data_IF_589003864202
#
_entry.id   IF_589003864202
#
_cell.length_a   1.000
_cell.length_b   1.000
_cell.length_c   1.000
_cell.angle_alpha   90.00
_cell.angle_beta   90.00
_cell.angle_gamma   90.00
#
_symmetry.space_group_name_H-M   'P 1'
#
loop_
_entity.id
_entity.type
_entity.pdbx_description
1 polymer ?
#
# COMPACT_ATOMS: atom_id res chain seq x y z
N UNK A 1 16.51 -24.21 13.22
CA UNK A 1 15.29 -22.79 12.84
C UNK A 1 14.86 -23.31 11.47
N UNK A 2 13.26 -24.70 11.44
CA UNK A 2 12.76 -24.52 10.02
C UNK A 2 12.32 -23.46 9.70
N UNK A 3 12.40 -23.07 8.62
CA UNK A 3 12.41 -22.00 7.58
C UNK A 3 10.47 -22.13 7.50
N UNK A 4 9.61 -21.31 7.78
CA UNK A 4 8.32 -21.43 7.35
C UNK A 4 7.63 -22.16 6.68
N UNK A 5 7.49 -23.56 6.44
CA UNK A 5 6.23 -24.21 5.43
C UNK A 5 5.33 -23.08 4.57
N UNK A 6 5.95 -22.91 3.53
CA UNK A 6 5.61 -22.18 2.51
C UNK A 6 4.18 -21.24 3.02
N UNK A 7 4.78 -20.08 2.83
CA UNK A 7 3.43 -19.29 2.56
C UNK A 7 2.40 -19.11 1.62
N UNK A 8 1.26 -20.15 2.26
CA UNK A 8 0.18 -20.05 0.87
C UNK A 8 -0.21 -18.31 0.38
N UNK A 9 0.50 -17.84 -0.25
CA UNK A 9 0.23 -16.69 -0.79
C UNK A 9 -1.21 -17.38 -1.77
N UNK A 10 -2.57 -16.85 -1.27
CA UNK A 10 -3.43 -16.83 -1.88
C UNK A 10 -3.37 -16.27 -3.59
N UNK A 11 -3.86 -17.23 -4.66
CA UNK A 11 -2.96 -17.12 -5.70
C UNK A 11 -3.89 -15.50 -5.98
N UNK A 12 -2.84 -14.49 -6.30
CA UNK A 12 -3.66 -13.03 -6.61
C UNK A 12 -4.25 -12.57 -6.16
N UNK A 13 -4.35 -10.86 -5.94
CA UNK A 13 -5.16 -10.13 -5.53
C UNK A 13 -6.48 -10.45 -7.27
N UNK A 14 -7.43 -10.30 -7.47
CA UNK A 14 -8.25 -10.72 -8.78
C UNK A 14 -8.15 -9.17 -9.38
N UNK A 15 -7.77 -9.52 -10.88
CA UNK A 15 -7.80 -8.61 -11.85
C UNK A 15 -8.83 -8.84 -12.68
N UNK A 16 -9.81 -7.63 -13.14
CA UNK A 16 -10.75 -7.25 -13.60
C UNK A 16 -10.23 -6.55 -15.47
N UNK A 17 -10.75 -7.93 -16.14
CA UNK A 17 -10.39 -6.94 -17.69
C UNK A 17 -11.16 -5.66 -18.02
N UNK A 18 -11.37 -4.70 -17.72
CA UNK A 18 -11.69 -2.89 -17.95
C UNK A 18 -12.49 -3.14 -19.29
N UNK A 19 -11.81 -3.78 -20.29
CA UNK A 19 -12.69 -3.70 -21.39
C UNK A 19 -14.06 -4.58 -21.83
N UNK A 20 -14.18 -5.26 -21.02
CA UNK A 20 -15.65 -6.10 -20.85
C UNK A 20 -16.66 -4.89 -20.03
N UNK A 21 -16.03 -4.13 -19.42
CA UNK A 21 -17.24 -2.38 -18.91
C UNK A 21 -17.84 -1.81 -20.00
N UNK A 22 -16.84 -1.83 -20.84
CA UNK A 22 -17.04 -0.96 -21.82
C UNK A 22 -18.14 -1.23 -22.74
N UNK A 23 -17.84 -2.97 -22.70
CA UNK A 23 -19.34 -3.55 -23.91
C UNK A 23 -20.76 -3.85 -23.50
N UNK A 24 -22.01 -2.85 -24.04
CA UNK A 24 -23.45 -2.48 -23.77
C UNK A 24 -23.62 -3.89 -23.13
N UNK A 25 -23.30 -5.02 -23.61
CA UNK A 25 -24.20 -6.15 -23.23
C UNK A 25 -23.60 -6.63 -22.07
N UNK A 26 -22.74 -6.31 -21.22
CA UNK A 26 -22.05 -6.61 -19.71
C UNK A 26 -22.80 -5.61 -18.82
N UNK A 27 -23.02 -4.14 -19.77
CA UNK A 27 -23.80 -3.21 -18.80
C UNK A 27 -25.37 -3.54 -18.62
N UNK A 28 -25.85 -4.19 -19.69
CA UNK A 28 -27.14 -4.71 -19.46
C UNK A 28 -27.47 -5.65 -18.64
N UNK A 29 -26.36 -6.96 -18.65
CA UNK A 29 -26.57 -8.18 -17.72
C UNK A 29 -26.24 -7.78 -16.29
N UNK A 30 -25.21 -7.27 -16.32
CA UNK A 30 -24.88 -6.49 -15.00
C UNK A 30 -25.96 -5.41 -14.10
N UNK A 31 -26.59 -4.93 -14.62
CA UNK A 31 -27.70 -3.69 -14.37
C UNK A 31 -28.93 -4.93 -13.17
N UNK A 32 -29.06 -5.70 -14.57
CA UNK A 32 -30.07 -6.52 -14.25
C UNK A 32 -29.72 -7.48 -13.18
N UNK A 33 -28.75 -7.99 -12.64
CA UNK A 33 -28.28 -8.90 -11.96
C UNK A 33 -27.75 -7.97 -10.78
N UNK A 34 -27.60 -6.78 -10.83
CA UNK A 34 -27.07 -5.76 -9.49
C UNK A 34 -28.59 -5.68 -8.74
N UNK A 35 -29.80 -5.49 -9.41
CA UNK A 35 -31.09 -5.13 -9.01
C UNK A 35 -31.44 -6.10 -8.56
N UNK A 36 -31.40 -7.58 -9.14
CA UNK A 36 -31.64 -8.41 -8.10
C UNK A 36 -30.60 -8.66 -6.64
N UNK A 37 -29.70 -8.78 -7.03
CA UNK A 37 -28.41 -8.65 -5.49
C UNK A 37 -29.22 -7.38 -4.73
N UNK A 38 -29.59 -6.22 -5.19
CA UNK A 38 -30.43 -4.88 -4.07
C UNK A 38 -31.56 -5.55 -3.58
N UNK A 39 -32.17 -6.42 -4.16
CA UNK A 39 -33.48 -6.57 -3.80
C UNK A 39 -33.19 -7.47 -2.06
N UNK A 40 -32.00 -8.28 -2.35
CA UNK A 40 -31.48 -9.00 -1.34
C UNK A 40 -31.12 -8.42 -0.22
N UNK A 41 -30.91 -6.91 -0.27
CA UNK A 41 -30.30 -6.28 1.47
C UNK A 41 -31.30 -6.35 2.20
N UNK A 42 -32.27 -6.62 2.27
CA UNK A 42 -33.43 -6.60 3.88
C UNK A 42 -32.87 -8.07 4.03
N UNK A 43 -32.59 -9.01 3.56
CA UNK A 43 -32.01 -10.51 4.12
C UNK A 43 -31.08 -10.58 5.01
N UNK A 44 -29.16 -9.31 5.12
CA UNK A 44 -28.79 -9.65 5.30
C UNK A 44 -28.49 -9.14 7.24
N UNK A 45 -27.91 -8.86 8.03
CA UNK A 45 -27.88 -8.84 9.32
C UNK A 45 -27.31 -7.09 9.20
N UNK A 46 -26.14 -7.11 8.12
CA UNK A 46 -25.90 -5.81 8.16
C UNK A 46 -25.17 -5.27 6.58
N UNK A 47 -25.16 -4.16 6.14
CA UNK A 47 -24.96 -3.44 5.20
C UNK A 47 -23.56 -3.94 4.75
N UNK A 48 -22.24 -4.14 5.95
CA UNK A 48 -21.43 -5.05 5.26
C UNK A 48 -21.26 -5.92 4.72
N UNK A 49 -21.61 -6.92 5.47
CA UNK A 49 -21.67 -8.70 5.34
C UNK A 49 -22.61 -8.63 3.76
N UNK A 50 -23.65 -7.59 3.47
CA UNK A 50 -24.28 -7.37 1.89
C UNK A 50 -23.31 -7.16 1.22
N UNK A 51 -22.28 -6.17 1.30
CA UNK A 51 -21.44 -5.86 0.30
C UNK A 51 -20.55 -6.90 0.29
N UNK A 52 -19.89 -7.34 1.15
CA UNK A 52 -18.78 -8.43 1.00
C UNK A 52 -19.36 -9.42 0.03
N UNK A 53 -21.00 -9.69 0.15
CA UNK A 53 -21.39 -10.97 -0.44
C UNK A 53 -21.46 -10.14 -2.24
N UNK A 54 -22.19 -8.81 -2.17
CA UNK A 54 -21.98 -8.53 -3.39
C UNK A 54 -20.68 -8.26 -4.03
N UNK A 55 -19.95 -8.35 -3.20
CA UNK A 55 -18.07 -8.03 -3.88
C UNK A 55 -17.99 -9.41 -4.35
N UNK A 56 -18.47 -10.52 -4.17
CA UNK A 56 -18.33 -12.02 -4.62
C UNK A 56 -18.92 -12.27 -5.64
N UNK A 57 -20.49 -11.73 -5.53
CA UNK A 57 -21.46 -12.25 -6.88
C UNK A 57 -20.61 -11.09 -8.30
N UNK A 58 -19.91 -10.14 -7.74
CA UNK A 58 -19.93 -9.02 -8.92
C UNK A 58 -18.41 -10.26 -9.32
N UNK A 59 -17.60 -10.31 -8.67
CA UNK A 59 -16.29 -11.14 -9.15
C UNK A 59 -17.25 -12.56 -10.26
N UNK A 60 -17.91 -13.37 -9.49
CA UNK A 60 -18.46 -14.71 -10.00
C UNK A 60 -19.13 -14.39 -11.29
N UNK A 61 -19.89 -12.90 -11.43
CA UNK A 61 -20.71 -12.53 -12.34
C UNK A 61 -19.57 -12.08 -13.63
N UNK A 62 -18.46 -11.24 -13.26
CA UNK A 62 -17.49 -10.77 -14.43
C UNK A 62 -16.47 -12.37 -14.86
N UNK A 63 -16.41 -13.17 -14.20
CA UNK A 63 -15.69 -14.19 -14.65
C UNK A 63 -16.65 -15.24 -15.51
N UNK A 64 -18.20 -15.70 -14.49
CA UNK A 64 -18.75 -16.03 -16.18
C UNK A 64 -18.90 -15.64 -17.42
N UNK A 65 -19.06 -14.25 -17.50
CA UNK A 65 -18.99 -13.46 -18.77
C UNK A 65 -18.08 -13.71 -19.69
N UNK A 66 -16.87 -13.59 -18.67
CA UNK A 66 -15.29 -13.82 -19.80
C UNK A 66 -15.17 -14.99 -20.16
N UNK A 67 -15.60 -15.92 -19.63
CA UNK A 67 -15.67 -17.84 -20.01
C UNK A 67 -16.44 -17.59 -21.05
N UNK A 68 -17.77 -17.09 -21.29
CA UNK A 68 -19.17 -17.31 -22.22
C UNK A 68 -18.32 -16.29 -23.44
N UNK A 69 -17.69 -15.29 -23.04
CA UNK A 69 -17.10 -14.20 -24.29
C UNK A 69 -15.68 -15.21 -24.78
N UNK A 70 -15.31 -16.02 -24.46
CA UNK A 70 -14.15 -16.37 -24.53
C UNK A 70 -14.63 -17.73 -25.09
N UNK A 71 -15.46 -18.27 -25.05
CA UNK A 71 -16.22 -19.39 -25.68
C UNK A 71 -17.08 -18.78 -27.00
N UNK A 72 -17.63 -17.69 -26.94
CA UNK A 72 -17.90 -17.55 -28.61
C UNK A 72 -17.38 -16.61 -29.29
N UNK A 73 -15.78 -16.14 -28.74
CA UNK A 73 -14.76 -15.67 -29.46
C UNK A 73 -14.00 -16.92 -30.06
N UNK A 74 -13.76 -17.92 -29.43
CA UNK A 74 -13.14 -19.38 -30.10
C UNK A 74 -14.09 -20.01 -31.46
N UNK A 75 -15.42 -20.27 -30.86
CA UNK A 75 -16.38 -20.36 -32.08
C UNK A 75 -16.24 -19.28 -33.13
N UNK A 76 -16.29 -18.04 -32.87
CA UNK A 76 -16.09 -17.39 -34.56
C UNK A 76 -14.84 -17.67 -34.98
N UNK A 77 -13.76 -17.98 -34.05
CA UNK A 77 -12.32 -18.00 -34.71
C UNK A 77 -12.55 -19.73 -35.48
N UNK A 78 -13.29 -20.79 -34.97
CA UNK A 78 -13.23 -21.60 -36.17
C UNK A 78 -14.11 -21.34 -37.46
N UNK A 79 -15.16 -20.83 -36.91
CA UNK A 79 -15.71 -20.22 -38.11
C UNK A 79 -15.37 -19.31 -39.08
N UNK A 80 -14.07 -18.44 -39.05
CA UNK A 80 -13.55 -17.64 -39.77
C UNK A 80 -12.53 -18.47 -40.29
N UNK A 81 -11.41 -19.63 -39.62
CA UNK A 81 -10.89 -20.19 -40.17
C UNK A 81 -11.28 -21.09 -41.21
N UNK A 82 -12.55 -21.77 -40.88
CA UNK A 82 -13.17 -22.54 -42.06
C UNK A 82 -13.72 -21.81 -43.50
N UNK A 83 -14.02 -20.36 -43.26
CA UNK A 83 -14.39 -19.84 -44.68
C UNK A 83 -12.99 -19.14 -45.14
N UNK A 84 -11.90 -19.40 -44.35
CA UNK A 84 -10.76 -18.30 -45.04
C UNK A 84 -10.11 -19.34 -45.96
N UNK A 85 -10.32 -21.27 -45.60
CA UNK A 85 -9.82 -21.89 -46.35
C UNK A 85 -10.55 -22.11 -47.99
N UNK A 86 -11.61 -21.25 -47.69
CA UNK A 86 -11.95 -20.92 -49.39
C UNK A 86 -11.91 -19.66 -49.73
N UNK A 87 -10.69 -19.21 -49.43
CA UNK A 87 -10.04 -18.32 -50.42
C UNK A 87 -10.14 -16.42 -50.41
N UNK A 88 -11.88 -16.42 -49.54
CA UNK A 88 -12.07 -15.34 -49.07
C UNK A 88 -11.39 -14.36 -48.89
N UNK A 89 -10.87 -13.18 -49.59
CA UNK A 89 -9.72 -12.02 -49.13
C UNK A 89 -10.19 -11.30 -47.75
N UNK A 90 -11.98 -10.99 -47.45
CA UNK A 90 -11.55 -10.44 -46.69
C UNK A 90 -11.70 -11.42 -45.58
N UNK A 91 -12.00 -12.72 -45.47
CA UNK A 91 -12.25 -13.19 -44.07
C UNK A 91 -10.30 -13.55 -44.03
N UNK A 92 -9.79 -14.08 -44.15
CA UNK A 92 -8.39 -13.93 -44.49
C UNK A 92 -7.69 -12.77 -43.75
N UNK A 93 -8.58 -11.59 -43.93
CA UNK A 93 -7.85 -10.58 -43.56
C UNK A 93 -8.64 -10.42 -42.12
N UNK A 94 -9.70 -10.59 -42.11
CA UNK A 94 -10.46 -10.50 -40.78
C UNK A 94 -9.74 -11.74 -39.48
N UNK A 95 -9.41 -13.01 -40.37
CA UNK A 95 -8.42 -13.77 -39.60
C UNK A 95 -7.16 -12.98 -39.28
N UNK A 96 -6.37 -12.76 -39.98
CA UNK A 96 -5.28 -11.86 -39.38
C UNK A 96 -5.70 -10.45 -38.39
N UNK A 97 -6.04 -9.68 -38.22
CA UNK A 97 -6.62 -9.45 -37.40
C UNK A 97 -7.02 -9.59 -36.18
N UNK A 98 -7.94 -10.77 -36.00
CA UNK A 98 -8.09 -11.82 -34.83
C UNK A 98 -6.56 -12.22 -34.20
N UNK A 99 -5.94 -12.73 -35.11
CA UNK A 99 -4.44 -13.21 -34.75
C UNK A 99 -3.56 -12.25 -33.93
N UNK A 100 -3.38 -11.16 -34.81
CA UNK A 100 -2.80 -10.00 -34.29
C UNK A 100 -3.82 -9.58 -32.26
N UNK A 101 -4.93 -9.34 -32.56
CA UNK A 101 -5.23 -9.02 -31.07
C UNK A 101 -5.02 -10.25 -29.78
N UNK A 102 -5.00 -11.94 -30.51
CA UNK A 102 -4.37 -12.81 -29.96
C UNK A 102 -3.03 -12.66 -29.49
N UNK A 103 -1.86 -12.43 -30.17
CA UNK A 103 -0.55 -12.25 -30.24
C UNK A 103 -0.59 -10.70 -28.59
N UNK A 104 -0.95 -9.91 -29.23
CA UNK A 104 -1.34 -8.64 -28.42
C UNK A 104 -1.80 -8.86 -27.06
N UNK A 105 -2.64 -9.90 -27.17
CA UNK A 105 -3.07 -10.59 -25.69
C UNK A 105 -1.66 -11.10 -24.65
N UNK A 106 -1.27 -12.22 -25.64
CA UNK A 106 -0.35 -12.82 -24.62
C UNK A 106 0.89 -12.17 -24.73
N UNK A 107 1.55 -10.73 -25.34
CA UNK A 107 2.27 -10.12 -24.78
C UNK A 107 2.34 -9.60 -23.51
N UNK A 108 0.72 -9.08 -23.18
CA UNK A 108 0.29 -7.83 -22.77
C UNK A 108 0.60 -9.06 -20.97
N UNK A 109 0.13 -10.60 -21.24
CA UNK A 109 0.01 -10.97 -20.41
C UNK A 109 1.71 -11.83 -19.53
N UNK A 110 2.42 -11.86 -20.82
CA UNK A 110 3.98 -12.18 -20.40
C UNK A 110 4.76 -11.08 -20.00
N UNK A 111 4.60 -9.77 -20.07
CA UNK A 111 4.89 -8.36 -19.45
C UNK A 111 4.30 -8.67 -17.79
N UNK A 112 3.08 -8.42 -17.63
CA UNK A 112 2.40 -9.10 -16.20
C UNK A 112 3.25 -10.01 -15.40
N UNK A 113 3.57 -10.98 -16.00
CA UNK A 113 4.10 -12.30 -15.82
C UNK A 113 5.64 -12.17 -15.26
N UNK A 114 6.07 -11.20 -15.87
CA UNK A 114 7.66 -10.51 -15.88
C UNK A 114 7.92 -9.89 -14.76
N UNK A 115 6.33 -8.56 -14.59
CA UNK A 115 6.85 -7.61 -13.43
C UNK A 115 6.34 -8.19 -12.34
N UNK A 116 5.28 -9.07 -12.21
CA UNK A 116 4.82 -9.67 -11.06
C UNK A 116 6.04 -10.68 -10.22
N UNK A 117 7.13 -10.91 -11.52
CA UNK A 117 7.74 -12.08 -10.79
C UNK A 117 9.57 -11.32 -10.12
N UNK A 118 9.37 -10.31 -11.20
CA UNK A 118 10.38 -8.96 -10.58
C UNK A 118 10.40 -8.40 -9.64
N UNK A 119 9.23 -8.38 -8.93
CA UNK A 119 8.84 -7.66 -7.76
C UNK A 119 8.88 -8.09 -6.53
N UNK A 120 8.64 -9.65 -6.68
CA UNK A 120 8.80 -10.58 -5.43
C UNK A 120 10.64 -10.67 -4.61
N UNK A 121 10.66 -10.40 -3.72
CA UNK A 121 11.08 -10.46 -2.64
C UNK A 121 12.45 -11.63 -3.65
N UNK A 122 13.67 -11.54 -3.48
CA UNK A 122 14.41 -12.74 -4.04
C UNK A 122 15.04 -13.77 -2.81
N UNK A 123 14.99 -14.71 -2.39
CA UNK A 123 15.99 -15.28 -1.66
C UNK A 123 16.77 -14.39 -0.74
N UNK A 124 17.81 -13.88 -1.64
CA UNK A 124 18.85 -13.39 -1.10
C UNK A 124 18.63 -11.92 -0.30
N UNK A 125 17.17 -11.62 -0.69
CA UNK A 125 16.31 -10.17 0.20
C UNK A 125 15.96 -11.02 1.92
N UNK A 126 15.42 -12.08 1.57
CA UNK A 126 15.24 -12.51 3.12
C UNK A 126 16.49 -13.08 3.64
N UNK A 127 17.65 -13.85 3.45
CA UNK A 127 18.31 -13.85 4.08
C UNK A 127 19.45 -12.63 4.47
N UNK A 128 19.49 -11.35 3.80
CA UNK A 128 19.94 -10.22 3.89
C UNK A 128 19.19 -9.59 4.89
N UNK A 129 17.42 -9.67 5.22
CA UNK A 129 16.87 -9.13 6.12
C UNK A 129 17.19 -10.12 6.96
N UNK A 130 17.21 -11.15 7.56
CA UNK A 130 17.35 -12.27 8.17
C UNK A 130 18.48 -11.57 9.13
N UNK A 131 19.95 -11.46 8.40
CA UNK A 131 21.09 -11.25 8.70
C UNK A 131 21.15 -9.76 9.57
N UNK A 132 20.11 -9.10 8.98
CA UNK A 132 20.01 -7.28 9.01
C UNK A 132 19.54 -7.57 10.90
N UNK A 133 18.47 -8.39 11.14
CA UNK A 133 17.62 -8.75 12.45
C UNK A 133 18.65 -8.73 13.30
N UNK A 134 19.66 -10.11 12.91
CA UNK A 134 20.69 -10.63 14.18
C UNK A 134 21.70 -9.64 14.03
N UNK A 135 22.20 -8.86 13.06
CA UNK A 135 23.38 -8.06 13.17
C UNK A 135 22.61 -6.71 14.00
N UNK A 136 21.90 -6.28 13.45
CA UNK A 136 21.26 -4.54 14.41
C UNK A 136 20.21 -5.35 16.03
N UNK A 137 20.38 -6.64 16.27
CA UNK A 137 19.68 -6.82 17.73
C UNK A 137 20.74 -6.42 18.68
N UNK A 138 20.13 -5.71 20.11
CA UNK A 138 20.44 -5.36 21.08
C UNK A 138 20.84 -6.39 22.07
N UNK A 139 22.62 -6.82 21.84
CA UNK A 139 22.46 -8.42 22.48
C UNK A 139 22.87 -7.86 24.17
N UNK A 140 22.77 -7.54 24.72
CA UNK A 140 22.84 -6.86 26.27
C UNK A 140 22.56 -5.92 26.51
N UNK A 141 21.89 -5.44 27.64
CA UNK A 141 22.27 -4.27 27.91
C UNK A 141 22.27 -4.56 30.19
N UNK A 142 23.19 -3.28 30.03
CA UNK A 142 23.27 -3.10 31.86
C UNK A 142 22.05 -2.38 32.61
N UNK A 143 21.10 -3.05 33.29
CA UNK A 143 20.54 -2.51 34.34
C UNK A 143 20.90 -1.37 35.48
N UNK A 144 20.37 -0.59 35.54
CA UNK A 144 20.69 0.45 36.53
C UNK A 144 21.27 0.40 37.46
N UNK A 145 20.92 -1.01 38.03
CA UNK A 145 21.77 -1.33 39.24
C UNK A 145 23.08 -2.25 39.13
N UNK A 146 23.54 -2.15 37.90
CA UNK A 146 25.08 -2.88 37.66
C UNK A 146 24.85 -4.19 36.85
N UNK A 147 23.26 -4.95 36.89
CA UNK A 147 23.42 -6.27 36.17
C UNK A 147 23.27 -6.16 34.98
N UNK A 148 23.95 -6.87 33.63
CA UNK A 148 23.68 -7.24 33.02
C UNK A 148 23.30 -8.22 32.26
N UNK A 149 22.04 -8.15 31.58
CA UNK A 149 20.68 -8.84 30.97
C UNK A 149 21.03 -8.99 29.35
N UNK A 150 20.90 -9.95 28.56
CA UNK A 150 21.29 -11.04 27.49
C UNK A 150 20.04 -11.56 27.30
N UNK A 151 18.96 -11.77 28.02
CA UNK A 151 17.65 -12.83 27.46
C UNK A 151 16.89 -11.31 26.85
N UNK A 152 16.52 -11.49 25.12
CA UNK A 152 15.48 -10.47 24.95
C UNK A 152 14.14 -10.33 25.72
N UNK A 153 13.21 -10.70 26.34
CA UNK A 153 12.47 -10.46 27.31
C UNK A 153 12.77 -9.61 28.23
N UNK A 154 14.04 -9.74 28.89
CA UNK A 154 15.03 -9.23 30.05
C UNK A 154 15.18 -7.53 29.37
N UNK A 155 15.52 -7.52 28.11
CA UNK A 155 16.27 -6.10 27.54
C UNK A 155 14.89 -5.51 27.27
N UNK A 156 14.10 -5.85 26.86
CA UNK A 156 12.27 -5.03 26.68
C UNK A 156 12.32 -4.65 28.06
N UNK A 157 11.85 -5.46 29.35
CA UNK A 157 12.34 -5.04 30.56
C UNK A 157 12.82 -4.03 31.19
N UNK A 158 14.12 -4.28 30.55
CA UNK A 158 14.97 -2.69 30.87
C UNK A 158 14.41 -1.42 30.09
N UNK A 159 14.36 -1.87 28.95
CA UNK A 159 14.06 -0.87 28.27
C UNK A 159 12.57 0.01 28.68
N UNK A 160 11.36 -1.05 28.99
CA UNK A 160 10.19 -0.87 29.38
C UNK A 160 10.12 0.34 30.89
N UNK A 161 11.18 -0.18 31.73
CA UNK A 161 11.10 0.86 32.94
C UNK A 161 11.88 1.72 32.96
N UNK A 162 13.17 1.59 31.88
CA UNK A 162 13.92 3.35 31.69
C UNK A 162 13.08 3.95 31.24
N UNK A 163 12.35 3.86 29.93
CA UNK A 163 11.11 4.75 29.19
C UNK A 163 10.11 4.75 30.24
N UNK A 164 9.60 4.54 31.08
CA UNK A 164 8.31 3.99 32.08
C UNK A 164 9.08 5.37 32.97
N UNK A 165 9.78 5.35 33.44
CA UNK A 165 10.97 6.36 34.66
C UNK A 165 11.10 7.66 33.71
N UNK A 166 11.86 7.73 32.94
CA UNK A 166 11.94 8.75 32.09
C UNK A 166 10.77 10.10 31.89
N UNK A 167 9.92 9.57 31.46
CA UNK A 167 8.16 9.86 31.36
C UNK A 167 7.70 9.59 32.70
N UNK A 168 7.66 9.48 33.37
CA UNK A 168 7.24 9.66 34.67
C UNK A 168 6.83 10.74 35.11
N UNK A 169 5.91 11.22 35.46
CA UNK A 169 5.48 12.71 35.94
C UNK A 169 6.45 12.94 36.84
N UNK A 170 7.13 14.01 36.65
CA UNK A 170 8.09 14.25 37.46
C UNK A 170 7.62 15.65 37.95
N UNK A 171 7.78 16.04 39.11
CA UNK A 171 7.32 17.58 39.82
C UNK A 171 8.47 18.73 39.08
N UNK A 172 7.70 19.30 38.23
CA UNK A 172 8.50 20.14 37.48
C UNK A 172 9.03 21.54 38.85
N UNK A 173 10.16 22.14 39.23
CA UNK A 173 9.90 23.11 39.80
C UNK A 173 9.90 24.37 38.91
N UNK A 174 8.99 24.87 39.53
CA UNK A 174 8.21 26.49 39.31
C UNK A 174 9.14 27.28 38.86
N UNK A 175 10.25 27.26 39.90
CA UNK A 175 11.31 28.66 40.06
C UNK A 175 12.09 27.94 38.89
N UNK A 176 12.78 26.82 38.50
CA UNK A 176 13.41 26.61 37.21
C UNK A 176 13.04 26.40 35.90
N UNK A 177 10.96 26.22 35.77
CA UNK A 177 10.59 26.85 34.92
C UNK A 177 10.76 27.93 34.11
N UNK A 178 10.53 28.87 35.45
CA UNK A 178 10.49 30.38 35.06
C UNK A 178 12.02 31.21 34.93
N UNK A 179 13.36 30.26 35.40
CA UNK A 179 13.97 30.61 34.50
C UNK A 179 14.81 30.39 33.58
N UNK A 180 14.24 29.20 32.96
CA UNK A 180 14.28 28.44 31.93
C UNK A 180 13.27 29.51 30.88
N UNK A 181 11.84 29.80 31.05
CA UNK A 181 11.01 30.71 30.07
C UNK A 181 11.61 32.39 30.52
N UNK A 182 12.16 32.77 31.19
CA UNK A 182 12.89 34.03 31.30
C UNK A 182 14.03 34.02 30.24
N UNK A 183 14.40 33.05 29.25
CA UNK A 183 15.86 33.76 28.45
C UNK A 183 14.61 33.23 27.29
N UNK A 184 13.21 33.59 27.15
CA UNK A 184 12.27 33.41 25.56
C UNK A 184 11.32 34.44 25.62
N UNK A 185 12.38 35.39 25.25
CA UNK A 185 12.34 36.90 24.89
C UNK A 185 10.77 37.47 24.34
N UNK A 186 10.21 36.54 23.66
CA UNK A 186 8.80 36.53 23.17
C UNK A 186 7.81 35.34 23.25
N UNK A 187 6.95 35.15 24.31
CA UNK A 187 5.77 34.70 24.14
C UNK A 187 4.98 35.68 23.46
N UNK A 188 4.20 34.87 22.32
CA UNK A 188 3.15 34.92 21.25
C UNK A 188 2.22 36.42 21.99
N UNK A 189 1.83 37.29 21.85
CA UNK A 189 0.90 38.15 22.81
C UNK A 189 -0.53 37.30 22.84
N UNK A 190 -0.99 37.27 23.72
CA UNK A 190 -1.97 36.73 24.52
C UNK A 190 -3.41 36.57 23.67
N UNK A 191 -3.28 38.00 23.06
CA UNK A 191 -4.00 37.91 21.78
C UNK A 191 -4.09 36.94 20.31
N UNK A 192 -3.45 36.14 20.90
CA UNK A 192 -2.68 35.03 19.44
C UNK A 192 -2.88 33.34 20.27
N UNK A 193 -3.45 33.76 21.74
CA UNK A 193 -3.53 32.24 22.09
C UNK A 193 -4.93 31.60 21.54
N UNK A 194 -6.20 32.21 21.49
CA UNK A 194 -6.84 31.65 20.94
C UNK A 194 -6.91 31.25 19.71
N UNK A 195 -6.36 32.11 19.02
CA UNK A 195 -6.21 31.52 17.29
C UNK A 195 -5.25 30.42 17.59
N UNK A 196 -4.34 30.06 18.13
CA UNK A 196 -3.65 28.80 18.73
C UNK A 196 -4.39 27.57 19.14
N UNK A 197 -5.19 27.94 19.80
CA UNK A 197 -5.95 26.71 19.96
C UNK A 197 -7.04 26.53 19.22
N UNK A 198 -7.43 27.39 18.03
CA UNK A 198 -8.38 27.45 17.32
C UNK A 198 -8.63 25.97 16.51
N UNK A 199 -9.64 25.40 15.76
CA UNK A 199 -9.57 24.40 14.52
C UNK A 199 -8.93 25.12 13.44
N UNK A 200 -7.80 24.73 12.48
CA UNK A 200 -7.49 24.69 11.67
C UNK A 200 -8.81 25.06 10.37
N UNK A 201 -9.01 26.13 9.62
CA UNK A 201 -10.03 26.20 8.71
C UNK A 201 -9.39 25.24 7.27
N UNK A 202 -10.53 25.39 6.68
CA UNK A 202 -10.92 25.02 5.21
C UNK A 202 -9.98 26.27 4.41
N UNK A 203 -9.72 26.64 4.49
CA UNK A 203 -9.48 27.86 3.89
C UNK A 203 -7.87 28.34 4.14
N UNK A 204 -7.21 27.75 5.58
CA UNK A 204 -5.85 27.94 5.71
C UNK A 204 -5.56 26.54 5.19
N UNK A 205 -5.99 25.43 5.57
CA UNK A 205 -5.63 24.45 4.40
C UNK A 205 -5.00 24.16 3.50
N UNK A 206 -6.01 25.08 2.76
CA UNK A 206 -5.48 25.06 0.85
C UNK A 206 -4.81 26.27 0.87
N UNK A 207 -4.74 27.00 1.40
CA UNK A 207 -3.81 28.07 1.48
C UNK A 207 -2.12 27.64 1.41
N UNK A 208 -2.08 26.76 2.33
CA UNK A 208 -1.06 25.83 2.91
C UNK A 208 -0.60 24.41 2.21
N UNK A 209 -1.57 24.06 1.25
CA UNK A 209 -1.59 23.13 0.51
C UNK A 209 -1.27 23.81 -0.70
N UNK A 210 -1.58 25.19 -1.29
CA UNK A 210 -1.38 25.61 -2.21
C UNK A 210 0.33 26.23 -2.50
N UNK A 211 0.86 26.54 -1.30
CA UNK A 211 2.35 26.95 -1.24
C UNK A 211 3.07 26.01 -0.97
N UNK A 212 2.51 24.89 -1.43
CA UNK A 212 3.42 23.40 -1.47
C UNK A 212 4.42 23.94 -2.96
N UNK A 213 5.45 23.01 -2.83
CA UNK A 213 6.23 22.86 -4.02
C UNK A 213 5.12 21.60 -5.02
N UNK A 214 4.75 21.81 -6.17
CA UNK A 214 4.10 21.39 -7.13
C UNK A 214 5.32 19.55 -7.32
N UNK A 215 4.45 18.68 -7.29
CA UNK A 215 5.03 17.09 -7.02
C UNK A 215 5.86 16.61 -5.87
N UNK A 216 5.28 16.87 -4.69
CA UNK A 216 5.23 16.62 -3.20
C UNK A 216 4.53 16.69 -2.86
N UNK A 217 3.97 15.51 -2.00
CA UNK A 217 3.43 14.73 -1.35
C UNK A 217 3.52 15.41 0.28
N UNK A 218 2.35 15.69 0.92
CA UNK A 218 2.40 15.84 2.55
C UNK A 218 3.48 14.64 3.29
N UNK A 219 4.71 14.76 3.50
CA UNK A 219 5.31 13.78 4.23
C UNK A 219 4.57 14.27 6.07
N UNK A 220 3.91 12.71 6.93
CA UNK A 220 3.82 13.28 8.34
C UNK A 220 5.23 13.20 8.74
N UNK A 221 4.95 13.95 9.62
CA UNK A 221 6.35 14.66 10.29
C UNK A 221 6.95 13.88 11.51
N UNK A 222 6.79 12.27 11.11
CA UNK A 222 7.56 11.77 12.28
C UNK A 222 8.64 10.92 11.90
N UNK A 223 9.63 10.72 10.73
CA UNK A 223 10.44 10.29 10.62
C UNK A 223 11.49 11.51 9.76
N UNK A 224 12.45 12.81 10.72
CA UNK A 224 13.72 12.85 9.99
C UNK A 224 14.07 13.29 11.20
N UNK A 225 15.05 12.32 11.84
CA UNK A 225 16.36 12.87 12.04
C UNK A 225 16.99 11.85 11.19
N UNK A 226 18.19 12.61 10.63
CA UNK A 226 18.76 12.34 9.47
C UNK A 226 19.92 13.30 10.26
N UNK A 227 20.90 12.53 11.36
CA UNK A 227 22.11 12.78 11.69
C UNK A 227 23.48 13.21 10.66
N UNK A 228 23.82 14.46 10.44
CA UNK A 228 24.95 14.90 10.08
C UNK A 228 25.63 15.55 10.73
N UNK A 229 26.57 15.07 10.98
CA UNK A 229 28.22 14.94 11.81
C UNK A 229 29.08 15.75 11.18
N UNK A 230 29.61 16.69 11.60
CA UNK A 230 30.38 17.47 10.58
C UNK A 230 31.72 16.32 10.26
N UNK A 231 32.36 15.98 9.14
CA UNK A 231 33.73 16.07 8.83
C UNK A 231 34.28 17.26 8.54
N UNK A 232 34.87 17.98 8.86
CA UNK A 232 35.98 18.97 8.67
C UNK A 232 37.46 18.35 8.94
N UNK A 233 37.66 17.86 7.67
CA UNK A 233 39.09 17.76 7.01
C UNK A 233 39.56 18.84 6.90
N UNK A 234 40.44 19.51 7.78
CA UNK A 234 41.32 20.73 7.66
C UNK A 234 42.95 20.52 6.96
N UNK A 235 43.11 20.44 5.75
CA UNK A 235 44.71 20.25 5.11
C UNK A 235 45.03 21.83 5.49
N UNK A 236 46.01 22.00 6.18
CA UNK A 236 46.67 23.49 6.45
C UNK A 236 48.23 23.28 5.78
N UNK A 237 48.38 23.66 5.12
CA UNK A 237 50.19 23.65 4.04
C UNK A 237 50.51 24.16 4.85
N UNK A 238 52.06 23.70 5.02
CA UNK A 238 52.88 25.26 5.68
C UNK A 238 53.85 24.11 4.60
#
# INVERSE_FOLDING_TARGET
MKLPESFHVEKGLWRLNTEIVKEQNFKEQFVEKYRGWQSLKPAFPNALVWWDEVKSLIKQFAIRYCVERAHQRRFKFHSLCNRARDGSSSDLHALGVFLDEKLHGARVRARIQFVEADEKPTIRFYRDDTKSVVDRRIRAVCHPGGVVVESPQAVLGVFGSFFSNLYSRAAVSEDLQEDLLSGIDKAPPESKNDSLGSNLSVGELWTAVAAMKKGKSPVPMASRQSSIGPSGRSSVGT
#
